data_IF_863707835937
#
_entry.id   IF_863707835937
#
_cell.length_a   1.000
_cell.length_b   1.000
_cell.length_c   1.000
_cell.angle_alpha   90.00
_cell.angle_beta   90.00
_cell.angle_gamma   90.00
#
_symmetry.space_group_name_H-M   'P 1'
#
loop_
_entity.id
_entity.type
_entity.pdbx_description
1 polymer ?
2 water ?
#
# COMPACT_ATOMS: atom_id res chain seq x y z
N UNK A 16 27.45 -0.19 -11.73
CA UNK A 16 26.80 0.77 -10.85
C UNK A 16 25.34 1.09 -11.24
N UNK A 17 24.95 0.77 -12.46
CA UNK A 17 23.55 0.88 -12.86
C UNK A 17 22.83 -0.46 -12.62
N UNK A 18 21.50 -0.38 -12.45
CA UNK A 18 20.73 -1.57 -12.07
C UNK A 18 19.51 -1.85 -12.91
N UNK A 19 18.33 -1.81 -12.28
CA UNK A 19 17.07 -2.03 -12.99
C UNK A 19 16.86 -1.03 -14.12
N UNK A 20 17.67 0.03 -14.18
CA UNK A 20 17.68 0.94 -15.32
C UNK A 20 18.19 0.27 -16.60
N UNK A 21 18.69 -0.96 -16.50
CA UNK A 21 19.13 -1.75 -17.63
C UNK A 21 18.04 -2.65 -18.20
N UNK A 22 16.83 -2.60 -17.64
CA UNK A 22 15.73 -3.40 -18.12
C UNK A 22 15.56 -4.76 -17.50
N UNK A 23 16.32 -5.08 -16.45
CA UNK A 23 16.20 -6.35 -15.76
C UNK A 23 15.43 -6.11 -14.48
N UNK A 24 14.17 -6.54 -14.44
CA UNK A 24 13.35 -6.41 -13.24
C UNK A 24 13.57 -7.59 -12.29
N UNK A 26 11.24 -8.52 -9.56
CA UNK A 26 10.13 -7.91 -8.83
C UNK A 26 8.90 -7.83 -9.73
N UNK A 27 8.94 -8.57 -10.84
CA UNK A 27 7.82 -8.57 -11.78
C UNK A 27 6.55 -9.08 -11.11
N UNK A 28 6.69 -10.06 -10.20
CA UNK A 28 5.55 -10.56 -9.46
C UNK A 28 4.95 -9.47 -8.59
N UNK A 29 5.81 -8.76 -7.85
CA UNK A 29 5.34 -7.67 -6.99
C UNK A 29 4.72 -6.56 -7.82
N UNK A 30 5.27 -6.26 -9.00
CA UNK A 30 4.71 -5.21 -9.84
C UNK A 30 3.32 -5.59 -10.35
N UNK A 31 3.15 -6.82 -10.83
CA UNK A 31 1.82 -7.24 -11.27
C UNK A 31 0.82 -7.20 -10.12
N UNK A 32 1.24 -7.69 -8.94
CA UNK A 32 0.34 -7.70 -7.79
C UNK A 32 -0.03 -6.29 -7.37
N UNK A 33 0.92 -5.34 -7.46
CA UNK A 33 0.63 -3.96 -7.10
C UNK A 33 -0.34 -3.33 -8.10
N UNK A 34 -0.14 -3.60 -9.39
CA UNK A 34 -1.08 -3.10 -10.38
C UNK A 34 -2.49 -3.63 -10.07
N UNK A 35 -2.61 -4.92 -9.81
CA UNK A 35 -3.92 -5.49 -9.54
C UNK A 35 -4.56 -4.86 -8.29
N UNK A 36 -3.80 -4.79 -7.19
CA UNK A 36 -4.35 -4.32 -5.93
C UNK A 36 -4.71 -2.84 -5.99
N UNK A 37 -3.77 -2.01 -6.49
CA UNK A 37 -4.04 -0.58 -6.60
C UNK A 37 -5.17 -0.32 -7.57
N UNK A 38 -5.32 -1.14 -8.62
CA UNK A 38 -6.42 -0.94 -9.54
C UNK A 38 -7.75 -1.19 -8.86
N UNK A 39 -7.86 -2.31 -8.14
CA UNK A 39 -9.02 -2.59 -7.31
C UNK A 39 -9.35 -1.42 -6.39
N UNK A 40 -8.36 -0.97 -5.62
CA UNK A 40 -8.62 0.06 -4.63
C UNK A 40 -9.02 1.37 -5.29
N UNK A 41 -8.38 1.72 -6.41
CA UNK A 41 -8.70 2.94 -7.13
C UNK A 41 -10.10 2.90 -7.70
N UNK A 42 -10.49 1.74 -8.26
CA UNK A 42 -11.84 1.60 -8.79
C UNK A 42 -12.86 1.83 -7.71
N UNK A 43 -12.67 1.21 -6.54
CA UNK A 43 -13.62 1.43 -5.45
C UNK A 43 -13.67 2.91 -5.05
N UNK A 44 -12.50 3.56 -4.97
CA UNK A 44 -12.46 4.95 -4.53
C UNK A 44 -13.15 5.87 -5.52
N UNK A 45 -12.93 5.67 -6.82
CA UNK A 45 -13.55 6.54 -7.82
C UNK A 45 -15.05 6.27 -7.88
N UNK A 46 -15.47 5.02 -7.73
CA UNK A 46 -16.89 4.70 -7.71
C UNK A 46 -17.58 5.41 -6.55
N UNK A 47 -16.95 5.38 -5.38
CA UNK A 47 -17.51 6.09 -4.23
C UNK A 47 -17.53 7.60 -4.46
N UNK A 48 -16.47 8.15 -5.08
CA UNK A 48 -16.40 9.59 -5.29
C UNK A 48 -17.43 10.07 -6.31
N UNK A 49 -17.82 9.23 -7.25
CA UNK A 49 -18.81 9.62 -8.24
C UNK A 49 -20.21 9.20 -7.80
N UNK A 54 -22.08 12.09 -9.70
CA UNK A 54 -21.39 12.38 -10.94
C UNK A 54 -20.94 11.10 -11.63
N UNK A 55 -19.98 11.23 -12.56
CA UNK A 55 -19.49 10.11 -13.36
C UNK A 55 -18.13 9.65 -12.86
N UNK A 56 -17.87 8.34 -12.95
CA UNK A 56 -16.58 7.80 -12.54
C UNK A 56 -15.49 8.20 -13.53
N UNK A 57 -15.80 8.14 -14.83
CA UNK A 57 -14.81 8.54 -15.83
C UNK A 57 -14.46 10.01 -15.71
N UNK A 58 -15.44 10.84 -15.36
CA UNK A 58 -15.16 12.25 -15.10
C UNK A 58 -14.20 12.41 -13.93
N UNK A 59 -14.46 11.70 -12.83
CA UNK A 59 -13.56 11.74 -11.68
C UNK A 59 -12.18 11.21 -12.05
N UNK A 60 -12.13 10.16 -12.86
CA UNK A 60 -10.85 9.58 -13.26
C UNK A 60 -10.01 10.58 -14.04
N UNK A 61 -10.59 11.19 -15.08
CA UNK A 61 -9.83 12.15 -15.88
C UNK A 61 -9.52 13.43 -15.09
N UNK A 62 -10.40 13.83 -14.16
CA UNK A 62 -10.12 14.97 -13.30
C UNK A 62 -8.90 14.70 -12.42
N UNK A 63 -8.88 13.53 -11.77
CA UNK A 63 -7.72 13.16 -10.96
C UNK A 63 -6.46 13.07 -11.82
N UNK A 64 -6.59 12.53 -13.03
CA UNK A 64 -5.44 12.46 -13.92
C UNK A 64 -4.88 13.85 -14.22
N UNK A 65 -5.77 14.80 -14.54
CA UNK A 65 -5.32 16.17 -14.82
C UNK A 65 -4.67 16.80 -13.60
N UNK A 66 -5.24 16.59 -12.41
CA UNK A 66 -4.65 17.17 -11.20
C UNK A 66 -3.26 16.59 -10.93
N UNK A 67 -3.11 15.28 -11.11
CA UNK A 67 -1.81 14.64 -10.90
C UNK A 67 -0.81 15.13 -11.92
N UNK A 68 -1.23 15.29 -13.18
CA UNK A 68 -0.33 15.80 -14.20
C UNK A 68 0.11 17.22 -13.91
N UNK A 69 -0.83 18.09 -13.48
CA UNK A 69 -0.47 19.44 -13.08
C UNK A 69 0.53 19.44 -11.95
N UNK A 70 0.30 18.61 -10.92
CA UNK A 70 1.24 18.54 -9.80
C UNK A 70 2.60 18.04 -10.26
N UNK A 71 2.63 17.10 -11.21
CA UNK A 71 3.88 16.59 -11.73
C UNK A 71 4.64 17.68 -12.46
N UNK A 72 3.95 18.48 -13.27
CA UNK A 72 4.58 19.64 -13.91
C UNK A 72 5.11 20.61 -12.87
N UNK A 73 4.34 20.85 -11.80
CA UNK A 73 4.78 21.77 -10.75
C UNK A 73 6.08 21.29 -10.11
N UNK A 74 6.15 20.01 -9.76
CA UNK A 74 7.37 19.47 -9.17
C UNK A 74 8.51 19.37 -10.17
N UNK A 75 8.20 19.27 -11.47
CA UNK A 75 9.24 19.33 -12.49
C UNK A 75 9.79 20.75 -12.64
N UNK A 76 8.95 21.77 -12.40
CA UNK A 76 9.38 23.16 -12.50
C UNK A 76 10.32 23.55 -11.37
N UNK A 77 10.34 22.81 -10.27
CA UNK A 77 11.29 23.01 -9.20
C UNK A 77 12.39 21.97 -9.18
N UNK A 78 12.31 20.97 -10.04
CA UNK A 78 13.35 19.96 -10.15
C UNK A 78 13.15 18.73 -9.29
N UNK A 79 11.90 18.28 -9.14
CA UNK A 79 11.57 17.07 -8.38
C UNK A 79 10.99 16.05 -9.36
N UNK A 80 11.58 14.85 -9.38
CA UNK A 80 11.17 13.84 -10.34
C UNK A 80 9.85 13.19 -9.93
N UNK A 81 9.33 12.36 -10.82
CA UNK A 81 8.11 11.63 -10.52
C UNK A 81 8.34 10.63 -9.40
N UNK A 82 9.49 9.95 -9.41
CA UNK A 82 9.77 8.97 -8.36
C UNK A 82 9.87 9.64 -6.98
N UNK A 83 10.53 10.80 -6.91
CA UNK A 83 10.65 11.50 -5.64
C UNK A 83 9.31 12.08 -5.20
N UNK A 84 8.51 12.57 -6.15
CA UNK A 84 7.16 13.01 -5.82
C UNK A 84 6.35 11.88 -5.20
N UNK A 85 6.43 10.69 -5.80
CA UNK A 85 5.74 9.54 -5.24
C UNK A 85 6.28 9.20 -3.87
N UNK A 86 7.59 9.37 -3.67
CA UNK A 86 8.18 9.07 -2.37
C UNK A 86 7.65 9.99 -1.28
N UNK A 87 7.56 11.29 -1.59
CA UNK A 87 7.05 12.23 -0.60
C UNK A 87 5.57 12.00 -0.33
N UNK A 88 4.80 11.75 -1.40
CA UNK A 88 3.39 11.46 -1.22
C UNK A 88 3.20 10.20 -0.37
N UNK A 89 4.05 9.18 -0.58
CA UNK A 89 3.96 7.98 0.23
C UNK A 89 4.30 8.26 1.68
N UNK A 90 5.31 9.09 1.93
CA UNK A 90 5.61 9.47 3.30
C UNK A 90 4.36 10.06 3.98
N UNK A 91 3.65 10.95 3.27
CA UNK A 91 2.40 11.51 3.79
C UNK A 91 1.35 10.41 4.04
N UNK A 92 1.09 9.60 3.03
CA UNK A 92 -0.01 8.64 3.11
C UNK A 92 0.25 7.59 4.18
N UNK A 93 1.45 7.01 4.16
CA UNK A 93 1.77 5.97 5.14
C UNK A 93 1.83 6.53 6.54
N UNK A 94 2.23 7.79 6.71
CA UNK A 94 2.15 8.39 8.03
C UNK A 94 0.71 8.41 8.50
N UNK A 95 -0.20 8.82 7.62
CA UNK A 95 -1.62 8.87 7.99
C UNK A 95 -2.16 7.48 8.31
N UNK A 96 -1.83 6.49 7.48
CA UNK A 96 -2.38 5.14 7.68
C UNK A 96 -1.84 4.52 8.96
N UNK A 97 -0.55 4.67 9.23
CA UNK A 97 0.01 4.16 10.47
C UNK A 97 -0.61 4.86 11.68
N UNK A 98 -0.81 6.18 11.60
CA UNK A 98 -1.43 6.89 12.72
C UNK A 98 -2.83 6.36 13.00
N UNK A 99 -3.62 6.15 11.94
CA UNK A 99 -4.98 5.63 12.14
C UNK A 99 -4.96 4.24 12.74
N UNK A 100 -4.06 3.37 12.26
CA UNK A 100 -4.02 1.99 12.78
C UNK A 100 -3.58 1.97 14.24
N UNK A 101 -2.57 2.77 14.59
CA UNK A 101 -2.09 2.84 15.96
C UNK A 101 -3.20 3.36 16.87
N UNK A 102 -3.92 4.40 16.44
CA UNK A 102 -5.00 4.94 17.25
C UNK A 102 -6.08 3.89 17.47
N UNK A 103 -6.46 3.17 16.42
CA UNK A 103 -7.52 2.17 16.57
C UNK A 103 -7.08 1.05 17.49
N UNK A 104 -5.80 0.65 17.41
CA UNK A 104 -5.36 -0.44 18.28
C UNK A 104 -5.26 0.03 19.73
N UNK A 105 -4.75 1.24 19.95
CA UNK A 105 -4.72 1.80 21.30
C UNK A 105 -6.13 1.84 21.92
N UNK A 106 -7.12 2.28 21.15
CA UNK A 106 -8.50 2.29 21.67
C UNK A 106 -9.00 0.88 21.93
N UNK A 107 -8.73 -0.06 21.01
CA UNK A 107 -9.22 -1.42 21.21
C UNK A 107 -8.57 -2.09 22.41
N UNK A 108 -7.33 -1.73 22.72
CA UNK A 108 -6.58 -2.37 23.80
C UNK A 108 -6.67 -1.58 25.10
N UNK A 109 -7.17 -0.36 25.06
CA UNK A 109 -7.29 0.44 26.27
C UNK A 109 -5.95 0.96 26.76
N UNK A 110 -5.07 1.37 25.86
CA UNK A 110 -3.79 1.95 26.22
C UNK A 110 -3.54 3.17 25.32
N UNK A 111 -2.43 3.85 25.56
CA UNK A 111 -2.11 5.04 24.79
C UNK A 111 -1.49 4.65 23.44
N UNK A 112 -1.53 5.61 22.51
CA UNK A 112 -0.92 5.40 21.19
C UNK A 112 0.58 5.19 21.31
N UNK A 113 1.25 5.91 22.22
CA UNK A 113 2.69 5.72 22.38
C UNK A 113 3.02 4.30 22.81
N UNK A 114 2.19 3.71 23.66
CA UNK A 114 2.42 2.34 24.10
C UNK A 114 2.33 1.36 22.93
N UNK A 115 1.31 1.55 22.07
CA UNK A 115 1.14 0.69 20.91
C UNK A 115 2.29 0.88 19.94
N UNK A 116 2.71 2.14 19.72
CA UNK A 116 3.85 2.40 18.83
C UNK A 116 5.09 1.69 19.32
N UNK A 117 5.38 1.79 20.62
CA UNK A 117 6.61 1.20 21.13
C UNK A 117 6.53 -0.31 21.12
N UNK A 118 5.34 -0.88 21.28
CA UNK A 118 5.20 -2.31 21.14
C UNK A 118 5.41 -2.75 19.68
N UNK A 119 4.92 -1.97 18.73
CA UNK A 119 5.11 -2.33 17.33
C UNK A 119 6.59 -2.27 16.94
N UNK A 120 7.27 -1.19 17.33
CA UNK A 120 8.71 -1.10 17.09
C UNK A 120 9.44 -2.28 17.71
N UNK A 121 9.11 -2.61 18.97
CA UNK A 121 9.80 -3.70 19.64
C UNK A 121 9.61 -5.01 18.90
N UNK A 122 8.37 -5.30 18.47
CA UNK A 122 8.10 -6.56 17.79
C UNK A 122 8.84 -6.63 16.45
N UNK A 123 8.78 -5.55 15.68
CA UNK A 123 9.41 -5.56 14.36
C UNK A 123 10.93 -5.66 14.50
N UNK A 124 11.51 -4.96 15.47
CA UNK A 124 12.96 -5.04 15.67
C UNK A 124 13.37 -6.43 16.14
N UNK A 125 12.55 -7.09 16.96
CA UNK A 125 12.84 -8.49 17.30
C UNK A 125 12.87 -9.36 16.04
N UNK A 126 11.86 -9.22 15.18
CA UNK A 126 11.84 -10.02 13.95
C UNK A 126 13.07 -9.72 13.10
N UNK A 127 13.45 -8.45 12.97
CA UNK A 127 14.65 -8.14 12.20
C UNK A 127 15.91 -8.71 12.85
N UNK A 128 15.95 -8.77 14.18
CA UNK A 128 17.09 -9.41 14.86
C UNK A 128 17.19 -10.87 14.49
N UNK A 129 16.10 -11.62 14.67
CA UNK A 129 16.06 -13.02 14.24
C UNK A 129 16.61 -13.20 12.84
N UNK A 130 16.38 -12.23 11.95
CA UNK A 130 16.84 -12.32 10.58
C UNK A 130 18.26 -11.79 10.39
N UNK A 131 18.92 -11.35 11.47
CA UNK A 131 20.27 -10.79 11.40
C UNK A 131 20.32 -9.63 10.40
N UNK A 132 19.37 -8.71 10.52
CA UNK A 132 19.30 -7.53 9.68
C UNK A 132 19.31 -6.28 10.54
N UNK A 133 19.73 -5.17 9.93
CA UNK A 133 19.62 -3.87 10.58
C UNK A 133 18.21 -3.63 11.10
N UNK A 134 18.11 -2.95 12.24
CA UNK A 134 16.82 -2.63 12.82
C UNK A 134 16.19 -1.44 12.13
N UNK A 135 14.97 -1.11 12.58
CA UNK A 135 14.25 0.01 11.96
C UNK A 135 14.98 1.33 12.18
N UNK A 136 15.78 1.45 13.25
CA UNK A 136 16.37 2.74 13.59
C UNK A 136 17.42 3.15 12.55
N UNK A 137 18.15 2.20 11.99
CA UNK A 137 19.21 2.50 11.03
C UNK A 137 18.75 2.30 9.58
N UNK A 138 17.45 2.29 9.32
CA UNK A 138 16.94 2.15 7.97
C UNK A 138 16.45 3.50 7.43
N UNK A 139 16.34 3.58 6.11
CA UNK A 139 15.84 4.79 5.45
C UNK A 139 14.40 5.06 5.87
N UNK A 140 14.00 6.35 5.80
CA UNK A 140 12.74 6.79 6.37
C UNK A 140 11.54 6.05 5.77
N UNK A 141 11.43 6.06 4.45
CA UNK A 141 10.32 5.37 3.80
C UNK A 141 10.35 3.89 4.09
N UNK A 142 11.53 3.27 4.07
CA UNK A 142 11.59 1.82 4.30
C UNK A 142 11.17 1.48 5.73
N UNK A 143 11.57 2.31 6.70
CA UNK A 143 11.16 2.09 8.09
C UNK A 143 9.66 2.22 8.26
N UNK A 144 9.09 3.28 7.69
CA UNK A 144 7.65 3.47 7.75
C UNK A 144 6.91 2.32 7.10
N UNK A 145 7.39 1.86 5.93
CA UNK A 145 6.76 0.74 5.25
C UNK A 145 6.81 -0.52 6.09
N UNK A 146 7.96 -0.82 6.70
CA UNK A 146 8.06 -2.00 7.54
C UNK A 146 7.06 -1.95 8.68
N UNK A 147 7.01 -0.82 9.40
CA UNK A 147 6.05 -0.71 10.51
C UNK A 147 4.61 -0.87 10.03
N UNK A 148 4.23 -0.10 9.00
CA UNK A 148 2.83 -0.09 8.56
C UNK A 148 2.41 -1.44 7.99
N UNK A 149 3.26 -2.03 7.15
CA UNK A 149 2.89 -3.29 6.51
C UNK A 149 2.85 -4.41 7.52
N UNK A 150 3.78 -4.42 8.48
CA UNK A 150 3.71 -5.42 9.55
C UNK A 150 2.37 -5.34 10.27
N UNK A 151 1.99 -4.12 10.70
CA UNK A 151 0.73 -4.00 11.45
C UNK A 151 -0.49 -4.37 10.61
N UNK A 152 -0.55 -3.89 9.36
CA UNK A 152 -1.68 -4.24 8.48
C UNK A 152 -1.77 -5.75 8.28
N UNK A 153 -0.64 -6.40 8.00
CA UNK A 153 -0.68 -7.82 7.74
C UNK A 153 -1.08 -8.60 8.98
N UNK A 154 -0.58 -8.20 10.14
CA UNK A 154 -0.96 -8.91 11.36
C UNK A 154 -2.45 -8.75 11.63
N UNK A 155 -2.99 -7.55 11.39
CA UNK A 155 -4.43 -7.37 11.56
C UNK A 155 -5.22 -8.27 10.63
N UNK A 156 -4.83 -8.32 9.35
CA UNK A 156 -5.52 -9.21 8.40
C UNK A 156 -5.40 -10.67 8.80
N UNK A 157 -4.22 -11.08 9.29
CA UNK A 157 -4.01 -12.48 9.68
C UNK A 157 -4.92 -12.84 10.85
N UNK A 158 -4.95 -11.98 11.87
CA UNK A 158 -5.79 -12.28 13.04
C UNK A 158 -7.26 -12.27 12.66
N UNK A 159 -7.68 -11.33 11.81
CA UNK A 159 -9.07 -11.31 11.38
C UNK A 159 -9.44 -12.60 10.66
N UNK A 160 -8.65 -13.00 9.65
CA UNK A 160 -8.98 -14.21 8.90
C UNK A 160 -8.95 -15.45 9.79
N UNK A 161 -8.01 -15.51 10.74
CA UNK A 161 -7.97 -16.65 11.64
C UNK A 161 -9.23 -16.73 12.49
N UNK A 162 -9.65 -15.59 13.05
CA UNK A 162 -10.90 -15.57 13.79
C UNK A 162 -12.07 -16.00 12.92
N UNK A 163 -12.13 -15.46 11.69
CA UNK A 163 -13.26 -15.76 10.81
C UNK A 163 -13.35 -17.23 10.46
N UNK A 164 -12.20 -17.88 10.26
CA UNK A 164 -12.19 -19.28 9.87
C UNK A 164 -12.01 -20.22 11.05
N UNK A 165 -11.87 -19.69 12.26
CA UNK A 165 -11.66 -20.51 13.44
C UNK A 165 -10.42 -21.37 13.39
N UNK A 166 -9.34 -20.87 12.79
CA UNK A 166 -8.10 -21.63 12.69
C UNK A 166 -6.99 -20.87 13.41
N UNK A 167 -5.78 -21.42 13.39
CA UNK A 167 -4.64 -20.78 14.01
C UNK A 167 -4.08 -19.65 13.16
N UNK A 168 -3.55 -18.62 13.82
CA UNK A 168 -2.83 -17.56 13.12
C UNK A 168 -1.67 -18.15 12.33
N UNK A 169 -0.99 -19.13 12.91
CA UNK A 169 0.09 -19.83 12.22
C UNK A 169 -0.43 -20.53 10.97
N UNK A 170 -1.60 -21.18 11.06
CA UNK A 170 -2.22 -21.80 9.90
C UNK A 170 -2.45 -20.78 8.79
N UNK A 171 -3.00 -19.62 9.14
CA UNK A 171 -3.27 -18.59 8.15
C UNK A 171 -1.97 -18.14 7.48
N UNK A 172 -0.96 -17.85 8.29
CA UNK A 172 0.29 -17.33 7.75
C UNK A 172 0.99 -18.37 6.88
N UNK A 173 0.92 -19.65 7.26
CA UNK A 173 1.57 -20.68 6.46
C UNK A 173 0.83 -20.92 5.15
N UNK A 174 -0.51 -20.83 5.15
CA UNK A 174 -1.24 -20.96 3.89
C UNK A 174 -0.96 -19.78 2.97
N UNK A 175 -0.84 -18.58 3.54
CA UNK A 175 -0.54 -17.40 2.74
C UNK A 175 0.86 -17.51 2.13
N UNK A 176 1.85 -17.91 2.95
CA UNK A 176 3.20 -18.07 2.44
C UNK A 176 3.25 -19.14 1.35
N UNK A 177 2.49 -20.24 1.55
CA UNK A 177 2.44 -21.29 0.53
C UNK A 177 1.88 -20.76 -0.78
N UNK A 178 0.73 -20.08 -0.73
CA UNK A 178 0.12 -19.56 -1.96
C UNK A 178 1.05 -18.61 -2.69
N UNK A 179 1.67 -17.68 -1.95
CA UNK A 179 2.54 -16.71 -2.60
C UNK A 179 3.78 -17.40 -3.17
N UNK A 180 4.31 -18.40 -2.45
CA UNK A 180 5.47 -19.13 -2.95
C UNK A 180 5.14 -19.88 -4.23
N UNK A 181 3.96 -20.51 -4.29
CA UNK A 181 3.53 -21.17 -5.51
C UNK A 181 3.43 -20.19 -6.66
N UNK A 182 2.77 -19.05 -6.44
CA UNK A 182 2.69 -18.03 -7.48
C UNK A 182 4.07 -17.62 -7.96
N UNK A 183 4.99 -17.34 -7.02
CA UNK A 183 6.36 -16.95 -7.38
C UNK A 183 7.04 -18.00 -8.25
N UNK A 184 7.03 -19.25 -7.79
CA UNK A 184 7.71 -20.32 -8.52
C UNK A 184 7.01 -20.69 -9.82
N UNK A 185 5.76 -20.30 -10.00
CA UNK A 185 5.08 -20.47 -11.27
C UNK A 185 5.44 -19.38 -12.28
N UNK A 186 6.42 -18.55 -11.95
CA UNK A 186 6.89 -17.48 -12.82
C UNK A 186 8.41 -17.48 -12.91
N UNK A 187 9.05 -18.61 -12.62
CA UNK A 187 10.50 -18.81 -12.72
C UNK A 187 11.28 -17.93 -11.75
N UNK A 188 10.61 -17.33 -10.76
CA UNK A 188 11.25 -16.45 -9.80
C UNK A 188 11.64 -17.23 -8.55
N UNK A 189 12.43 -16.57 -7.70
CA UNK A 189 12.89 -17.20 -6.48
C UNK A 189 11.75 -17.33 -5.47
N UNK A 190 11.92 -18.24 -4.51
CA UNK A 190 10.92 -18.45 -3.49
C UNK A 190 10.87 -17.33 -2.46
N UNK A 191 9.84 -17.42 -1.60
CA UNK A 191 9.63 -16.39 -0.58
C UNK A 191 10.79 -16.35 0.41
N UNK A 192 11.51 -17.46 0.58
CA UNK A 192 12.60 -17.54 1.54
C UNK A 192 13.81 -16.70 1.16
N UNK A 193 13.97 -16.36 -0.13
CA UNK A 193 15.18 -15.69 -0.56
C UNK A 193 14.95 -14.24 -0.98
N UNK A 194 13.75 -13.70 -0.76
CA UNK A 194 13.52 -12.30 -1.09
C UNK A 194 13.94 -11.41 0.09
N UNK A 195 14.17 -10.13 -0.22
CA UNK A 195 14.49 -9.20 0.84
C UNK A 195 13.24 -8.91 1.70
N UNK A 196 13.49 -8.37 2.90
CA UNK A 196 12.46 -8.29 3.94
C UNK A 196 11.22 -7.53 3.49
N UNK A 197 11.41 -6.30 2.99
CA UNK A 197 10.25 -5.49 2.64
C UNK A 197 9.53 -6.04 1.41
N UNK A 198 10.25 -6.66 0.47
CA UNK A 198 9.59 -7.22 -0.71
C UNK A 198 8.71 -8.40 -0.32
N UNK A 199 9.23 -9.32 0.49
CA UNK A 199 8.40 -10.42 0.97
C UNK A 199 7.21 -9.90 1.75
N UNK A 200 7.44 -8.92 2.62
CA UNK A 200 6.35 -8.35 3.40
C UNK A 200 5.27 -7.77 2.50
N UNK A 201 5.65 -7.01 1.47
CA UNK A 201 4.67 -6.48 0.51
C UNK A 201 3.98 -7.60 -0.27
N UNK A 202 4.72 -8.60 -0.73
CA UNK A 202 4.10 -9.73 -1.43
C UNK A 202 2.99 -10.33 -0.58
N UNK A 203 3.30 -10.60 0.70
CA UNK A 203 2.32 -11.20 1.60
C UNK A 203 1.13 -10.27 1.80
N UNK A 204 1.40 -9.02 2.17
CA UNK A 204 0.34 -8.08 2.50
C UNK A 204 -0.57 -7.84 1.31
N UNK A 205 0.03 -7.51 0.15
CA UNK A 205 -0.76 -7.19 -1.03
C UNK A 205 -1.59 -8.38 -1.48
N UNK A 206 -1.03 -9.61 -1.44
CA UNK A 206 -1.82 -10.79 -1.80
C UNK A 206 -3.02 -10.91 -0.89
N UNK A 207 -2.82 -10.72 0.41
CA UNK A 207 -3.91 -10.89 1.36
C UNK A 207 -4.98 -9.82 1.16
N UNK A 208 -4.55 -8.56 0.97
CA UNK A 208 -5.49 -7.47 0.77
C UNK A 208 -6.29 -7.66 -0.51
N UNK A 209 -5.62 -8.10 -1.59
CA UNK A 209 -6.32 -8.35 -2.84
C UNK A 209 -7.36 -9.44 -2.69
N UNK A 210 -7.00 -10.56 -2.05
CA UNK A 210 -7.96 -11.63 -1.88
C UNK A 210 -9.19 -11.16 -1.10
N UNK A 211 -8.96 -10.38 -0.04
CA UNK A 211 -10.08 -9.92 0.77
C UNK A 211 -10.97 -8.96 -0.03
N UNK A 212 -10.37 -8.04 -0.77
CA UNK A 212 -11.17 -7.10 -1.58
C UNK A 212 -11.95 -7.82 -2.66
N UNK A 213 -11.31 -8.78 -3.35
CA UNK A 213 -11.97 -9.53 -4.40
C UNK A 213 -13.17 -10.29 -3.85
N UNK A 214 -12.98 -10.95 -2.69
CA UNK A 214 -14.07 -11.72 -2.10
C UNK A 214 -15.22 -10.82 -1.67
N UNK A 215 -14.91 -9.67 -1.08
CA UNK A 215 -15.98 -8.80 -0.59
C UNK A 215 -16.76 -8.19 -1.75
N UNK A 216 -16.07 -7.77 -2.81
CA UNK A 216 -16.76 -7.22 -3.97
C UNK A 216 -17.61 -8.29 -4.65
N UNK A 217 -17.09 -9.52 -4.76
CA UNK A 217 -17.88 -10.62 -5.29
C UNK A 217 -19.17 -10.82 -4.52
N UNK A 218 -19.09 -10.78 -3.18
CA UNK A 218 -20.30 -10.95 -2.38
C UNK A 218 -21.26 -9.78 -2.59
N UNK A 219 -20.73 -8.55 -2.60
CA UNK A 219 -21.57 -7.37 -2.73
C UNK A 219 -22.31 -7.32 -4.07
N UNK A 220 -21.64 -7.69 -5.16
CA UNK A 220 -22.23 -7.55 -6.49
C UNK A 220 -22.97 -8.81 -6.94
N UNK A 221 -22.91 -9.89 -6.18
CA UNK A 221 -23.64 -11.10 -6.51
C UNK A 221 -23.04 -11.93 -7.62
N UNK A 222 -21.74 -11.82 -7.86
CA UNK A 222 -21.09 -12.60 -8.91
C UNK A 222 -20.00 -13.46 -8.29
N UNK A 223 -19.36 -14.28 -9.11
CA UNK A 223 -18.30 -15.13 -8.60
C UNK A 223 -17.00 -14.35 -8.39
N UNK A 224 -16.14 -14.92 -7.55
CA UNK A 224 -14.81 -14.35 -7.34
C UNK A 224 -14.03 -14.31 -8.65
N UNK A 225 -14.15 -15.37 -9.47
CA UNK A 225 -13.43 -15.43 -10.74
C UNK A 225 -13.86 -14.29 -11.66
N UNK A 226 -15.14 -13.92 -11.63
CA UNK A 226 -15.61 -12.79 -12.42
C UNK A 226 -14.85 -11.53 -12.05
N UNK A 227 -14.79 -11.23 -10.76
CA UNK A 227 -14.06 -10.05 -10.28
C UNK A 227 -12.60 -10.12 -10.72
N UNK A 228 -11.95 -11.26 -10.49
CA UNK A 228 -10.51 -11.33 -10.73
C UNK A 228 -10.18 -11.23 -12.21
N UNK A 229 -10.99 -11.83 -13.07
CA UNK A 229 -10.76 -11.73 -14.51
C UNK A 229 -11.05 -10.33 -15.03
N UNK A 230 -12.09 -9.68 -14.50
CA UNK A 230 -12.31 -8.27 -14.85
C UNK A 230 -11.12 -7.42 -14.44
N UNK A 231 -10.54 -7.69 -13.27
CA UNK A 231 -9.37 -6.92 -12.80
C UNK A 231 -8.17 -7.15 -13.71
N UNK A 232 -7.86 -8.42 -13.99
CA UNK A 232 -6.75 -8.73 -14.88
C UNK A 232 -6.93 -8.05 -16.22
N UNK A 233 -8.15 -8.05 -16.75
CA UNK A 233 -8.38 -7.46 -18.06
C UNK A 233 -8.21 -5.95 -17.99
N UNK A 234 -8.72 -5.31 -16.94
CA UNK A 234 -8.56 -3.86 -16.82
C UNK A 234 -7.07 -3.50 -16.79
N UNK A 235 -6.28 -4.28 -16.06
CA UNK A 235 -4.87 -3.98 -15.94
C UNK A 235 -4.13 -4.22 -17.26
N UNK A 236 -4.46 -5.30 -17.95
CA UNK A 236 -3.80 -5.57 -19.22
C UNK A 236 -4.18 -4.51 -20.26
N UNK A 237 -5.42 -4.03 -20.24
CA UNK A 237 -5.81 -2.96 -21.16
C UNK A 237 -5.07 -1.67 -20.86
N UNK A 238 -5.02 -1.28 -19.58
CA UNK A 238 -4.25 -0.10 -19.20
C UNK A 238 -2.80 -0.23 -19.62
N UNK A 239 -2.22 -1.42 -19.46
CA UNK A 239 -0.82 -1.62 -19.83
C UNK A 239 -0.62 -1.53 -21.34
N UNK A 240 -1.57 -2.06 -22.12
CA UNK A 240 -1.46 -1.97 -23.57
C UNK A 240 -1.58 -0.52 -24.05
N UNK A 241 -2.51 0.24 -23.44
CA UNK A 241 -2.62 1.66 -23.77
C UNK A 241 -1.33 2.41 -23.42
N UNK A 242 -0.76 2.14 -22.25
CA UNK A 242 0.47 2.82 -21.86
C UNK A 242 1.61 2.48 -22.82
N UNK A 243 1.76 1.19 -23.15
CA UNK A 243 2.78 0.79 -24.11
C UNK A 243 2.57 1.47 -25.47
N UNK A 244 1.31 1.63 -25.89
CA UNK A 244 1.03 2.37 -27.10
C UNK A 244 1.50 3.82 -27.00
N UNK A 245 1.36 4.42 -25.82
CA UNK A 245 1.85 5.78 -25.64
C UNK A 245 3.35 5.85 -25.37
N UNK A 246 4.05 4.72 -25.36
CA UNK A 246 5.47 4.73 -25.07
C UNK A 246 5.82 4.81 -23.60
N UNK A 247 4.91 4.39 -22.71
CA UNK A 247 5.11 4.45 -21.27
C UNK A 247 5.51 3.07 -20.75
N UNK A 248 6.48 3.04 -19.84
CA UNK A 248 6.99 1.79 -19.29
C UNK A 248 6.08 1.25 -18.18
N UNK A 249 6.24 -0.05 -17.91
CA UNK A 249 5.45 -0.68 -16.85
C UNK A 249 5.72 -0.05 -15.49
N UNK A 250 6.99 0.32 -15.25
CA UNK A 250 7.34 1.01 -14.01
C UNK A 250 6.64 2.37 -13.92
N UNK A 251 6.66 3.14 -15.02
CA UNK A 251 5.99 4.43 -15.03
C UNK A 251 4.48 4.27 -14.89
N UNK A 252 3.92 3.20 -15.47
CA UNK A 252 2.49 2.94 -15.31
C UNK A 252 2.14 2.72 -13.85
N UNK A 253 2.92 1.87 -13.18
CA UNK A 253 2.74 1.65 -11.75
C UNK A 253 2.89 2.95 -10.96
N UNK A 254 3.87 3.78 -11.33
CA UNK A 254 4.08 5.02 -10.58
C UNK A 254 2.90 5.98 -10.72
N UNK A 255 2.38 6.13 -11.96
CA UNK A 255 1.21 6.98 -12.16
C UNK A 255 0.01 6.45 -11.38
N UNK A 256 -0.20 5.13 -11.42
CA UNK A 256 -1.35 4.55 -10.74
C UNK A 256 -1.22 4.74 -9.23
N UNK A 257 0.02 4.60 -8.70
CA UNK A 257 0.23 4.82 -7.27
C UNK A 257 0.03 6.28 -6.90
N UNK A 258 0.41 7.21 -7.77
CA UNK A 258 0.16 8.61 -7.48
C UNK A 258 -1.33 8.90 -7.37
N UNK A 259 -2.09 8.49 -8.38
CA UNK A 259 -3.55 8.67 -8.33
C UNK A 259 -4.15 8.04 -7.08
N UNK A 260 -3.83 6.77 -6.84
CA UNK A 260 -4.45 6.05 -5.73
C UNK A 260 -4.05 6.65 -4.40
N UNK A 261 -2.77 7.00 -4.23
CA UNK A 261 -2.29 7.50 -2.95
C UNK A 261 -2.91 8.85 -2.64
N UNK A 262 -3.06 9.71 -3.65
CA UNK A 262 -3.74 10.98 -3.41
C UNK A 262 -5.17 10.74 -2.94
N UNK A 263 -5.89 9.82 -3.60
CA UNK A 263 -7.26 9.58 -3.20
C UNK A 263 -7.35 9.01 -1.77
N UNK A 264 -6.50 8.03 -1.46
CA UNK A 264 -6.50 7.45 -0.12
C UNK A 264 -6.18 8.49 0.94
N UNK A 265 -5.19 9.34 0.68
CA UNK A 265 -4.83 10.37 1.64
C UNK A 265 -6.02 11.29 1.91
N UNK A 266 -6.67 11.74 0.84
CA UNK A 266 -7.78 12.68 1.00
C UNK A 266 -8.91 12.06 1.81
N UNK A 267 -9.23 10.79 1.52
CA UNK A 267 -10.26 10.10 2.30
C UNK A 267 -9.86 9.98 3.77
N UNK A 268 -8.60 9.62 4.05
CA UNK A 268 -8.20 9.47 5.44
C UNK A 268 -8.31 10.79 6.18
N UNK A 269 -7.91 11.89 5.54
CA UNK A 269 -7.98 13.19 6.21
C UNK A 269 -9.43 13.57 6.47
N UNK A 270 -10.30 13.45 5.46
CA UNK A 270 -11.72 13.73 5.65
C UNK A 270 -12.29 12.93 6.82
N UNK A 271 -12.03 11.62 6.84
CA UNK A 271 -12.62 10.75 7.84
C UNK A 271 -12.09 11.07 9.23
N UNK A 272 -10.78 11.32 9.35
CA UNK A 272 -10.22 11.64 10.66
C UNK A 272 -10.77 12.96 11.18
N UNK A 273 -10.96 13.93 10.30
CA UNK A 273 -11.53 15.22 10.72
C UNK A 273 -12.96 15.04 11.20
N UNK A 274 -13.77 14.31 10.43
CA UNK A 274 -15.15 14.07 10.85
C UNK A 274 -15.21 13.30 12.17
N UNK A 275 -14.28 12.36 12.39
CA UNK A 275 -14.32 11.54 13.60
C UNK A 275 -13.87 12.32 14.83
N UNK A 276 -12.83 13.14 14.69
CA UNK A 276 -12.34 13.93 15.81
C UNK A 276 -13.16 15.20 16.04
N UNK A 277 -14.06 15.54 15.13
CA UNK A 277 -14.85 16.74 15.24
C UNK A 277 -14.11 18.02 14.93
N UNK A 278 -12.99 17.94 14.22
CA UNK A 278 -12.17 19.11 13.94
C UNK A 278 -12.28 19.46 12.45
N UNK A 279 -11.63 20.55 12.05
CA UNK A 279 -11.59 20.87 10.64
C UNK A 279 -10.53 20.01 9.94
N UNK A 280 -10.68 19.91 8.62
CA UNK A 280 -9.70 19.17 7.81
C UNK A 280 -8.32 19.83 7.92
N UNK A 281 -8.29 21.16 7.97
CA UNK A 281 -7.00 21.86 8.06
C UNK A 281 -6.23 21.51 9.33
N UNK A 282 -6.93 21.20 10.43
CA UNK A 282 -6.23 20.74 11.63
C UNK A 282 -5.58 19.37 11.44
N UNK A 283 -6.31 18.45 10.80
CA UNK A 283 -5.72 17.14 10.47
C UNK A 283 -4.46 17.33 9.63
N UNK A 284 -4.55 18.18 8.59
CA UNK A 284 -3.41 18.44 7.73
C UNK A 284 -2.25 19.07 8.51
N UNK A 285 -2.54 20.00 9.42
CA UNK A 285 -1.47 20.64 10.18
C UNK A 285 -0.72 19.63 11.04
N UNK A 286 -1.45 18.76 11.74
CA UNK A 286 -0.79 17.74 12.56
C UNK A 286 0.08 16.83 11.69
N UNK A 287 -0.52 16.29 10.63
CA UNK A 287 0.22 15.45 9.69
C UNK A 287 1.44 16.16 9.12
N UNK A 288 1.32 17.47 8.85
CA UNK A 288 2.38 18.17 8.16
C UNK A 288 3.54 18.47 9.09
N UNK A 289 3.26 18.78 10.35
CA UNK A 289 4.34 18.87 11.34
C UNK A 289 5.11 17.56 11.40
N UNK A 290 4.38 16.46 11.67
CA UNK A 290 5.04 15.16 11.82
C UNK A 290 5.80 14.76 10.55
N UNK A 291 5.25 15.09 9.37
CA UNK A 291 5.83 14.64 8.12
C UNK A 291 7.02 15.50 7.72
N UNK A 292 6.93 16.82 7.90
CA UNK A 292 8.07 17.69 7.60
C UNK A 292 9.25 17.38 8.49
N UNK A 293 9.00 16.87 9.70
CA UNK A 293 10.09 16.32 10.50
C UNK A 293 10.86 15.25 9.72
N UNK A 294 10.18 14.18 9.29
CA UNK A 294 10.82 13.10 8.54
C UNK A 294 11.24 13.51 7.14
N UNK A 295 10.74 14.65 6.64
CA UNK A 295 11.13 15.15 5.33
C UNK A 295 12.46 15.86 5.39
N UNK A 296 12.74 16.56 6.50
CA UNK A 296 14.07 17.07 6.72
C UNK A 296 15.09 15.94 6.83
N UNK A 297 14.64 14.75 7.21
CA UNK A 297 15.50 13.57 7.35
C UNK A 297 15.95 13.00 6.00
#
# INVERSE_FOLDING_TARGET
>A
MASSHHHHHHSSGLVPRGSSMGISRRETLERLSLLLFSMQLEKLVKEEAEARGVSVETIREELEREVDERLREMEEQGISRRETLERLSLLLFSMQLEKLVKEEAEARGVSVETIREELEREVDERLREMEEQGISRRETLERLSLLLFSMQLEKLVKEEAEARGVSVETIREELEREVDERLREMEEQGISRRETLERLSLLLFSMQLEKLVKEEAEARGVSVETIREELEREVDERLREMEEQGISRRETLERLSLLLFSMQLEKLVKEEAEARGVSVETIREELEREVDERLREMEEQGW
#
